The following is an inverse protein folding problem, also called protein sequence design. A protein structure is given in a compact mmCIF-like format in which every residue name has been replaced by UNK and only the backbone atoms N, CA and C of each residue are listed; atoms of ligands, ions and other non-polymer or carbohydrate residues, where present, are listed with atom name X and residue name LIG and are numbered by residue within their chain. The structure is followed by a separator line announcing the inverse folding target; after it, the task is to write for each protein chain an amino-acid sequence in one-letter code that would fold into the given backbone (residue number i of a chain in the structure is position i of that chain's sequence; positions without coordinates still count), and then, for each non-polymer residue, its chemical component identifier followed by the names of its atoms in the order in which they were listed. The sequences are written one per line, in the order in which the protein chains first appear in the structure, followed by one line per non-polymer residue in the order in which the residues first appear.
data_IF_521421508588
#
_entry.id   IF_521421508588
#
_cell.length_a   1.000
_cell.length_b   1.000
_cell.length_c   1.000
_cell.angle_alpha   90.00
_cell.angle_beta   90.00
_cell.angle_gamma   90.00
#
_symmetry.space_group_name_H-M   'P 1'
#
loop_
_entity.id
_entity.type
_entity.pdbx_description
1 polymer ?
#
# COMPACT_ATOMS: atom_id res chain seq x y z
N UNK A 1 -23.21 -8.76 -19.53
CA UNK A 1 -22.16 -7.73 -19.41
C UNK A 1 -21.15 -8.21 -18.56
N UNK A 2 -20.25 -9.06 -18.65
CA UNK A 2 -19.12 -10.05 -17.84
C UNK A 2 -17.56 -9.31 -18.33
N UNK A 3 -17.54 -8.27 -17.16
CA UNK A 3 -16.29 -7.47 -16.90
C UNK A 3 -15.34 -8.37 -16.89
N UNK A 4 -14.56 -8.61 -17.55
CA UNK A 4 -12.92 -9.66 -17.60
C UNK A 4 -12.02 -8.70 -16.95
N UNK A 5 -11.69 -9.01 -15.99
CA UNK A 5 -10.57 -8.35 -15.23
C UNK A 5 -9.20 -8.55 -15.36
N UNK A 6 -8.48 -7.98 -16.18
CA UNK A 6 -7.02 -8.59 -16.10
C UNK A 6 -6.02 -8.82 -15.67
N UNK A 7 -5.52 -10.05 -15.61
CA UNK A 7 -4.66 -10.32 -14.23
C UNK A 7 -3.42 -9.83 -14.26
N UNK A 8 -3.38 -8.59 -15.07
CA UNK A 8 -2.19 -7.64 -15.19
C UNK A 8 -2.42 -6.58 -13.71
N UNK A 9 -3.68 -6.10 -13.79
CA UNK A 9 -4.41 -5.06 -12.56
C UNK A 9 -3.68 -5.64 -11.03
N UNK A 10 -4.08 -7.25 -11.43
CA UNK A 10 -3.90 -7.86 -10.21
C UNK A 10 -2.30 -7.58 -9.23
N UNK A 11 -1.79 -8.16 -10.70
CA UNK A 11 -0.37 -8.07 -10.19
C UNK A 11 0.71 -6.38 -10.20
N UNK A 12 -0.11 -5.97 -10.47
CA UNK A 12 0.18 -4.12 -10.85
C UNK A 12 0.17 -3.83 -9.29
N UNK A 13 -1.79 -4.08 -9.09
CA UNK A 13 -1.45 -3.67 -7.41
C UNK A 13 -1.05 -4.30 -6.38
N UNK A 14 -0.45 -5.49 -6.92
CA UNK A 14 0.61 -6.34 -5.72
C UNK A 14 1.69 -5.30 -5.68
N UNK A 15 2.33 -5.07 -6.76
CA UNK A 15 3.42 -4.40 -7.28
C UNK A 15 3.94 -3.13 -6.40
N UNK A 16 2.31 -1.95 -6.57
CA UNK A 16 2.32 -1.10 -5.99
C UNK A 16 2.34 -0.95 -4.46
N UNK A 17 1.15 -1.94 -4.04
CA UNK A 17 1.37 -2.29 -2.41
C UNK A 17 2.95 -2.62 -1.93
N UNK A 18 3.76 -3.46 -2.54
CA UNK A 18 4.81 -4.14 -2.15
C UNK A 18 5.92 -3.02 -2.13
N UNK A 19 5.55 -1.82 -2.83
CA UNK A 19 6.65 -0.64 -3.03
C UNK A 19 6.07 0.41 -1.54
N UNK A 20 5.21 0.47 -1.65
CA UNK A 20 4.43 1.55 -0.60
C UNK A 20 4.53 0.85 0.98
N UNK A 21 4.50 -0.75 0.91
CA UNK A 21 4.49 -1.44 2.53
C UNK A 21 5.90 -1.11 2.74
N UNK A 22 6.84 -1.32 1.78
CA UNK A 22 8.78 -2.02 2.09
C UNK A 22 8.92 0.04 2.29
N UNK A 23 8.17 0.68 1.46
CA UNK A 23 8.64 2.07 1.86
C UNK A 23 8.52 2.58 3.15
N UNK A 24 7.06 2.24 3.55
CA UNK A 24 6.52 2.55 4.91
C UNK A 24 7.29 1.98 5.83
N UNK A 25 7.82 1.07 5.90
CA UNK A 25 8.99 -0.05 7.14
C UNK A 25 9.98 0.78 6.89
N UNK A 26 11.10 1.10 5.90
CA UNK A 26 11.99 1.89 5.92
C UNK A 26 12.17 3.05 6.25
N UNK A 27 11.18 3.74 5.98
CA UNK A 27 10.83 5.42 6.50
C UNK A 27 10.47 5.33 8.46
N UNK A 28 10.08 4.29 8.41
CA UNK A 28 9.99 3.71 10.22
C UNK A 28 10.80 3.65 10.96
N UNK A 29 11.24 2.63 10.33
CA UNK A 29 12.91 2.38 10.97
C UNK A 29 14.23 2.70 10.98
N UNK A 30 13.82 4.03 9.94
CA UNK A 30 14.96 5.21 9.79
C UNK A 30 14.78 5.97 10.51
N UNK A 31 13.77 6.32 10.98
CA UNK A 31 12.55 7.14 12.17
C UNK A 31 13.23 6.93 13.18
N UNK A 32 13.09 5.74 13.86
CA UNK A 32 12.68 5.58 15.00
C UNK A 32 14.21 4.63 15.83
N UNK A 33 15.66 5.46 14.86
CA UNK A 33 16.48 4.63 15.20
C UNK A 33 17.37 4.97 16.87
N UNK A 34 16.66 4.41 17.42
CA UNK A 34 16.30 4.12 19.07
C UNK A 34 15.53 3.54 19.86
N UNK A 35 15.63 3.74 21.73
CA UNK A 35 15.70 2.63 22.43
C UNK A 35 14.45 1.51 21.96
N UNK A 36 14.79 0.43 22.58
CA UNK A 36 13.71 -0.74 23.00
C UNK A 36 12.72 -0.24 23.66
N UNK A 37 12.07 0.66 24.28
CA UNK A 37 11.31 1.47 24.63
C UNK A 37 10.26 2.15 23.66
N UNK A 38 10.62 2.38 22.47
CA UNK A 38 10.15 2.99 21.61
C UNK A 38 9.31 1.87 20.52
N UNK A 39 10.20 0.87 20.48
CA UNK A 39 9.71 -0.09 19.37
C UNK A 39 8.23 -0.77 19.64
N UNK A 40 7.69 -0.82 20.40
CA UNK A 40 6.20 -0.99 20.90
C UNK A 40 5.26 -0.23 20.12
N UNK A 41 5.58 1.22 20.52
CA UNK A 41 4.40 2.39 19.34
C UNK A 41 4.87 2.41 18.44
N UNK A 42 6.06 2.03 17.66
CA UNK A 42 6.55 1.84 16.41
C UNK A 42 5.97 0.86 15.74
N UNK A 43 5.84 -0.02 16.04
CA UNK A 43 4.87 -1.29 15.58
C UNK A 43 3.60 -0.74 15.77
N UNK A 44 3.02 -0.35 16.73
CA UNK A 44 1.50 0.23 16.64
C UNK A 44 1.16 0.92 15.44
N UNK A 45 2.27 2.25 15.33
CA UNK A 45 2.44 2.79 14.76
C UNK A 45 2.58 2.53 13.11
N UNK A 46 3.18 1.93 13.12
CA UNK A 46 3.38 1.04 11.33
C UNK A 46 2.30 0.44 11.08
N UNK A 47 1.61 -0.65 11.91
CA UNK A 47 0.55 -0.71 11.41
C UNK A 47 -0.76 -0.12 11.28
N UNK A 48 -1.23 0.84 12.16
CA UNK A 48 -1.98 2.07 11.36
C UNK A 48 -1.94 3.00 10.57
N UNK A 49 -0.25 3.06 10.10
CA UNK A 49 0.22 3.89 8.99
C UNK A 49 -0.50 2.82 7.77
N UNK A 50 0.06 2.19 7.69
CA UNK A 50 0.20 0.76 6.42
C UNK A 50 -1.99 0.83 6.80
N UNK A 51 -2.40 0.46 7.77
CA UNK A 51 -4.29 0.31 6.93
C UNK A 51 -4.69 1.88 6.61
N UNK A 52 -4.10 3.56 6.63
CA UNK A 52 -4.41 4.25 5.94
C UNK A 52 -3.78 4.44 5.00
N UNK A 53 -2.37 3.77 4.62
CA UNK A 53 -1.86 3.60 3.04
C UNK A 53 -2.03 2.52 2.45
N UNK A 54 -2.98 1.73 2.77
CA UNK A 54 -3.99 0.88 2.06
C UNK A 54 -4.91 0.97 1.35
N UNK A 55 -5.68 2.08 1.88
CA UNK A 55 -7.31 2.98 1.82
C UNK A 55 -6.55 3.83 0.90
N UNK A 56 -5.50 4.57 0.97
CA UNK A 56 -5.01 5.39 0.19
C UNK A 56 -4.84 5.17 -1.31
N UNK A 57 -4.26 3.66 -0.88
CA UNK A 57 -3.54 3.15 -2.20
C UNK A 57 -4.77 2.71 -2.95
N UNK A 58 -5.90 2.35 -2.48
CA UNK A 58 -7.07 1.48 -3.75
C UNK A 58 -7.88 2.81 -3.88
N UNK A 59 -7.88 4.05 -3.18
CA UNK A 59 -8.29 5.44 -3.64
C UNK A 59 -7.72 6.06 -4.92
N UNK A 60 -5.91 5.93 -4.73
CA UNK A 60 -5.27 6.30 -5.70
C UNK A 60 -5.38 5.16 -6.91
N UNK A 61 -5.84 4.18 -6.83
CA UNK A 61 -5.81 3.53 -7.79
C UNK A 61 -7.40 3.32 -8.33
N UNK A 62 -8.20 3.85 -8.18
CA UNK A 62 -9.30 3.45 -8.45
C UNK A 62 -9.97 5.07 -8.72
N UNK A 63 -9.11 6.03 -8.27
CA UNK A 63 -9.43 7.34 -9.08
C UNK A 63 -8.36 7.80 -10.30
N UNK A 64 -7.13 7.29 -10.40
CA UNK A 64 -6.21 7.75 -11.07
C UNK A 64 -5.48 6.31 -12.15
N UNK A 65 -5.86 5.10 -11.59
CA UNK A 65 -5.89 4.34 -12.71
C UNK A 65 -6.52 3.52 -13.69
N UNK A 66 -7.52 4.32 -14.73
CA UNK A 66 -8.22 3.66 -15.28
C UNK A 66 -7.74 2.35 -16.07
N UNK A 67 -6.88 1.34 -15.92
CA UNK A 67 -5.75 0.16 -15.98
C UNK A 67 -6.53 -0.89 -16.19
N UNK A 68 -7.02 -1.43 -17.32
CA UNK A 68 -8.18 -2.05 -17.49
C UNK A 68 -9.68 -2.55 -17.47
N UNK A 69 -10.29 -1.11 -17.13
CA UNK A 69 -11.63 -1.04 -17.68
C UNK A 69 -11.41 -0.82 -19.01
N UNK A 70 -11.55 -1.65 -19.76
CA UNK A 70 -12.42 -1.75 -20.84
C UNK A 70 -13.95 -1.79 -21.31
N UNK A 71 -15.26 -0.62 -21.61
CA UNK A 71 -15.97 -0.60 -21.66
C UNK A 71 -16.20 -1.98 -23.00
N UNK A 72 -17.28 -2.91 -22.69
CA UNK A 72 -17.39 -3.46 -23.65
C UNK A 72 -18.90 -3.34 -23.77
#
# INVERSE_FOLDING_TARGET
MTQKIEHKRHLAKAVTWRVIASTTTALIAWAFGLPPKAVGMVFVADLVIKFILYYAHERVWYRHIKFGVKDV
#
